data_IF_396358454726
#
_entry.id   IF_396358454726
#
_cell.length_a   1.000
_cell.length_b   1.000
_cell.length_c   1.000
_cell.angle_alpha   90.00
_cell.angle_beta   90.00
_cell.angle_gamma   90.00
#
_symmetry.space_group_name_H-M   'P 1'
#
loop_
_entity.id
_entity.type
_entity.pdbx_description
1 polymer ?
#
# COMPACT_ATOMS: atom_id res chain seq x y z
N UNK A 1 20.35 -17.57 -46.75
CA UNK A 1 20.18 -16.23 -46.35
C UNK A 1 19.52 -16.23 -44.85
N UNK A 2 20.40 -16.52 -44.11
CA UNK A 2 20.46 -16.66 -42.77
C UNK A 2 20.03 -15.44 -41.86
N UNK A 3 19.07 -15.22 -41.31
CA UNK A 3 18.39 -14.16 -40.38
C UNK A 3 19.33 -14.35 -39.13
N UNK A 4 19.99 -13.55 -38.63
CA UNK A 4 20.41 -13.33 -37.58
C UNK A 4 19.57 -12.64 -36.84
N UNK A 5 18.71 -13.13 -36.04
CA UNK A 5 17.81 -12.38 -34.60
C UNK A 5 18.74 -12.48 -33.75
N UNK A 6 19.41 -10.93 -33.56
CA UNK A 6 20.01 -10.54 -32.30
C UNK A 6 18.86 -10.65 -31.14
N UNK A 7 18.57 -11.48 -30.90
CA UNK A 7 18.00 -11.46 -29.23
C UNK A 7 19.20 -10.33 -28.22
N UNK A 8 18.97 -9.24 -27.84
CA UNK A 8 19.51 -8.29 -26.92
C UNK A 8 18.59 -8.77 -25.72
N UNK A 9 19.23 -9.50 -24.89
CA UNK A 9 19.24 -9.78 -23.76
C UNK A 9 19.25 -8.22 -22.75
N UNK A 10 18.33 -7.18 -22.92
CA UNK A 10 18.07 -6.56 -21.78
C UNK A 10 17.78 -6.83 -20.24
N UNK A 11 19.41 -7.27 -19.66
CA UNK A 11 19.60 -7.35 -18.54
C UNK A 11 18.73 -5.99 -17.86
N UNK A 12 18.14 -5.82 -17.38
CA UNK A 12 17.21 -4.77 -16.65
C UNK A 12 17.35 -5.10 -15.52
N UNK A 13 19.08 -4.43 -14.70
CA UNK A 13 19.03 -4.44 -13.62
C UNK A 13 18.48 -3.76 -12.94
N UNK A 14 17.24 -4.09 -12.43
CA UNK A 14 16.29 -3.35 -11.25
C UNK A 14 17.16 -2.82 -10.20
N UNK A 15 17.63 -1.76 -10.37
CA UNK A 15 18.45 -1.35 -9.23
C UNK A 15 17.58 -0.40 -8.63
N UNK A 16 16.84 -0.87 -7.42
CA UNK A 16 16.03 -0.71 -6.60
C UNK A 16 17.10 0.53 -6.31
N UNK A 17 16.93 2.21 -6.35
CA UNK A 17 17.84 2.84 -6.09
C UNK A 17 17.63 2.92 -4.79
N UNK A 18 19.17 2.56 -4.71
CA UNK A 18 20.12 2.79 -3.31
C UNK A 18 20.42 4.37 -3.83
N UNK A 19 20.00 5.28 -3.29
CA UNK A 19 20.97 6.78 -3.08
C UNK A 19 20.81 6.89 -1.56
N UNK A 20 21.94 7.44 -0.92
CA UNK A 20 22.21 7.71 0.30
C UNK A 20 21.41 8.82 0.86
N UNK A 21 20.71 7.97 1.54
CA UNK A 21 19.60 8.92 2.62
C UNK A 21 18.65 7.37 2.97
N UNK A 22 18.95 6.94 4.19
CA UNK A 22 18.10 5.50 4.25
C UNK A 22 16.64 5.81 4.95
N UNK A 23 15.99 6.03 3.57
CA UNK A 23 14.47 6.45 3.68
C UNK A 23 13.64 5.29 2.95
N UNK A 24 14.56 4.54 2.20
CA UNK A 24 13.45 3.81 1.63
C UNK A 24 12.53 2.53 2.03
N UNK A 25 11.12 2.56 2.01
CA UNK A 25 10.60 1.59 2.74
C UNK A 25 11.06 0.10 1.93
N UNK A 26 10.82 -0.92 2.99
CA UNK A 26 11.62 -2.39 2.71
C UNK A 26 10.54 -3.24 3.30
N UNK A 27 11.07 -4.86 3.21
CA UNK A 27 9.93 -5.62 4.02
C UNK A 27 10.75 -5.26 5.57
N UNK A 28 11.73 -4.73 5.87
CA UNK A 28 12.33 -4.13 7.08
C UNK A 28 11.26 -3.26 8.18
N UNK A 29 10.42 -2.48 6.87
CA UNK A 29 9.13 -1.41 7.73
C UNK A 29 8.38 -2.21 7.48
N UNK A 30 7.07 -2.18 8.54
CA UNK A 30 6.34 -2.78 8.83
C UNK A 30 4.75 -1.74 9.60
N UNK A 31 4.05 -1.61 8.71
CA UNK A 31 3.07 -0.63 9.20
C UNK A 31 1.97 -1.01 9.75
N UNK A 32 0.75 -0.03 9.97
CA UNK A 32 -0.18 0.00 10.28
C UNK A 32 -1.58 0.68 9.42
N UNK A 33 -2.74 0.19 9.17
CA UNK A 33 -3.50 1.05 8.32
C UNK A 33 -4.20 1.68 9.37
N UNK A 34 -4.77 3.00 9.49
CA UNK A 34 -5.99 4.00 9.67
C UNK A 34 -5.54 4.47 10.89
N UNK A 35 -3.81 3.89 11.33
CA UNK A 35 -3.31 4.82 12.92
C UNK A 35 -2.30 4.49 13.27
N UNK A 36 -1.17 4.99 13.87
CA UNK A 36 -0.31 4.89 14.30
C UNK A 36 -0.04 3.86 15.54
N UNK A 37 0.44 2.70 15.58
CA UNK A 37 0.87 1.87 17.34
C UNK A 37 2.55 1.80 17.33
N UNK A 38 2.43 1.95 18.44
CA UNK A 38 4.17 1.84 19.15
C UNK A 38 4.79 0.74 18.25
N UNK A 39 3.91 -0.18 17.98
CA UNK A 39 5.20 -1.29 17.15
C UNK A 39 5.42 -1.71 15.94
N UNK A 40 4.63 -0.01 15.23
CA UNK A 40 4.78 -0.61 13.62
C UNK A 40 6.01 0.93 13.57
N UNK A 41 6.87 0.64 12.15
CA UNK A 41 7.45 1.97 11.65
C UNK A 41 7.10 2.93 10.73
N UNK A 42 5.28 3.05 9.93
CA UNK A 42 4.97 4.01 9.74
C UNK A 42 3.31 3.49 9.82
N UNK A 43 2.52 4.73 10.09
CA UNK A 43 1.18 4.38 9.79
C UNK A 43 0.37 4.87 8.56
N UNK A 44 -0.73 4.45 7.92
CA UNK A 44 -1.70 5.09 6.98
C UNK A 44 -2.20 5.14 7.48
N UNK A 45 -1.95 6.88 7.11
CA UNK A 45 -3.75 7.51 7.27
C UNK A 45 -4.46 7.95 6.52
N UNK A 46 -6.11 7.89 7.06
CA UNK A 46 -7.18 8.35 6.34
C UNK A 46 -7.74 9.79 6.60
N UNK A 47 -7.08 10.80 5.38
CA UNK A 47 -7.88 11.91 5.17
C UNK A 47 -8.80 12.10 4.39
N UNK A 48 -10.07 12.77 4.99
CA UNK A 48 -11.44 13.46 4.13
C UNK A 48 -11.44 14.78 3.83
N UNK A 49 -11.70 15.04 2.61
CA UNK A 49 -11.81 16.40 2.24
C UNK A 49 -12.89 16.67 1.05
N UNK A 50 -13.97 16.93 1.86
CA UNK A 50 -15.53 16.92 0.42
C UNK A 50 -15.72 18.02 0.01
N UNK A 51 -15.53 18.97 0.49
CA UNK A 51 -15.58 20.44 1.04
C UNK A 51 -15.65 21.10 1.96
N UNK A 52 -15.48 22.78 1.81
CA UNK A 52 -15.37 24.09 3.05
C UNK A 52 -16.17 23.39 4.50
N UNK A 53 -16.62 22.15 4.57
CA UNK A 53 -17.36 22.15 6.03
C UNK A 53 -16.48 21.13 6.51
N UNK A 54 -15.19 20.40 5.71
CA UNK A 54 -14.27 19.67 6.30
C UNK A 54 -12.87 20.41 6.80
N UNK A 55 -12.93 21.61 6.94
CA UNK A 55 -12.55 22.49 6.95
C UNK A 55 -11.48 22.12 8.54
N UNK A 56 -12.61 22.29 9.44
CA UNK A 56 -12.24 22.09 10.71
C UNK A 56 -10.86 20.73 11.11
N UNK A 57 -11.45 19.45 10.20
CA UNK A 57 -10.62 18.37 10.60
C UNK A 57 -9.24 18.49 10.01
N UNK A 58 -8.98 19.40 9.10
CA UNK A 58 -7.54 20.16 9.10
C UNK A 58 -6.55 19.87 10.05
N UNK A 59 -7.06 20.66 10.93
CA UNK A 59 -6.55 20.62 12.53
C UNK A 59 -5.97 19.86 13.34
N UNK A 60 -7.36 18.68 13.39
CA UNK A 60 -7.12 17.40 13.66
C UNK A 60 -6.12 16.57 13.01
N UNK A 61 -5.85 16.66 11.31
CA UNK A 61 -5.39 16.13 10.59
C UNK A 61 -3.78 16.33 10.86
N UNK A 62 -3.47 17.36 11.07
CA UNK A 62 -2.26 18.06 11.37
C UNK A 62 -1.49 16.96 13.04
N UNK A 63 -2.23 17.73 13.86
CA UNK A 63 -2.28 16.91 15.07
C UNK A 63 -1.48 16.04 15.26
N UNK A 64 -2.36 14.83 14.59
CA UNK A 64 -2.21 13.49 14.07
C UNK A 64 -0.81 13.45 13.26
N UNK A 65 -0.26 14.12 12.66
CA UNK A 65 0.84 14.04 11.35
C UNK A 65 1.60 14.33 12.74
N UNK A 66 1.79 15.48 13.91
CA UNK A 66 2.43 15.47 14.99
C UNK A 66 2.58 14.17 15.92
N UNK A 67 1.54 13.19 16.09
CA UNK A 67 1.65 12.57 16.68
C UNK A 67 2.65 11.51 16.44
N UNK A 68 2.31 10.69 15.35
CA UNK A 68 2.75 10.12 14.09
C UNK A 68 4.57 10.21 14.47
N UNK A 69 4.94 11.66 13.77
CA UNK A 69 6.12 12.43 13.98
C UNK A 69 6.84 11.61 15.53
N UNK A 70 6.73 12.51 16.36
CA UNK A 70 6.96 12.09 17.80
C UNK A 70 6.81 10.92 18.20
N UNK A 71 6.35 9.44 17.72
CA UNK A 71 6.61 8.17 17.75
C UNK A 71 7.74 7.75 16.96
N UNK A 72 8.17 8.59 16.05
CA UNK A 72 9.55 8.69 15.41
C UNK A 72 8.82 7.49 14.08
N UNK A 73 7.65 7.32 13.88
CA UNK A 73 7.11 6.50 12.52
C UNK A 73 6.92 7.73 11.24
N UNK A 74 7.19 7.08 9.96
CA UNK A 74 6.48 7.37 8.84
C UNK A 74 5.05 7.55 8.63
N UNK A 75 4.50 9.15 7.94
CA UNK A 75 3.44 8.94 7.86
C UNK A 75 2.74 8.40 6.24
N UNK A 76 2.36 7.91 5.72
CA UNK A 76 1.73 7.54 4.67
C UNK A 76 0.52 7.97 4.52
N UNK A 77 -0.60 9.33 3.67
CA UNK A 77 -1.28 10.11 4.11
C UNK A 77 -2.43 9.46 2.50
N UNK A 78 -3.45 8.55 3.21
CA UNK A 78 -4.45 8.20 2.19
C UNK A 78 -5.49 9.53 2.09
N UNK A 79 -5.75 10.23 0.54
CA UNK A 79 -6.59 11.25 0.54
C UNK A 79 -7.47 10.82 -0.36
N UNK A 80 -8.45 11.38 0.96
CA UNK A 80 -10.10 10.66 0.44
C UNK A 80 -10.75 11.92 -0.08
N UNK A 81 -10.48 12.62 -1.31
CA UNK A 81 -11.02 13.43 -1.56
C UNK A 81 -12.04 13.14 -2.86
N UNK A 82 -12.45 11.56 -2.96
CA UNK A 82 -13.34 11.90 -4.33
C UNK A 82 -14.05 10.20 -4.25
N UNK A 83 -15.07 10.44 -5.09
CA UNK A 83 -16.24 9.03 -4.88
C UNK A 83 -14.84 8.02 -6.09
N UNK A 84 -14.33 7.05 -5.10
CA UNK A 84 -13.64 6.26 -6.10
C UNK A 84 -14.30 4.97 -6.47
N UNK A 85 -15.66 4.67 -6.52
CA UNK A 85 -16.41 3.86 -6.69
C UNK A 85 -17.18 4.49 -7.98
N UNK A 86 -17.86 5.89 -7.72
CA UNK A 86 -18.99 5.88 -9.13
C UNK A 86 -18.48 6.64 -9.70
N UNK A 87 -17.61 7.42 -8.86
CA UNK A 87 -17.00 8.77 -10.04
C UNK A 87 -18.14 9.85 -9.94
N UNK A 88 -18.98 9.91 -9.42
CA UNK A 88 -20.23 10.31 -9.55
C UNK A 88 -20.11 12.10 -9.65
N UNK A 89 -19.29 12.61 -9.14
CA UNK A 89 -19.12 14.41 -9.36
C UNK A 89 -18.38 14.65 -10.49
N UNK A 90 -17.92 16.16 -11.13
CA UNK A 90 -17.20 16.55 -11.44
C UNK A 90 -15.62 16.53 -11.37
N UNK A 91 -14.96 16.35 -12.38
CA UNK A 91 -13.50 16.12 -12.04
C UNK A 91 -12.68 17.23 -11.45
N UNK A 92 -13.37 18.40 -11.91
CA UNK A 92 -13.03 20.02 -11.38
C UNK A 92 -13.22 20.05 -9.75
N UNK A 93 -14.04 19.32 -9.10
CA UNK A 93 -14.38 19.32 -7.80
C UNK A 93 -13.29 18.83 -7.04
N UNK A 94 -12.99 16.91 -7.82
CA UNK A 94 -12.07 16.12 -6.80
C UNK A 94 -10.79 16.63 -7.11
N UNK A 95 -10.43 17.75 -8.00
CA UNK A 95 -9.13 18.18 -8.18
C UNK A 95 -8.79 19.14 -7.06
N UNK A 96 -10.22 20.09 -6.81
CA UNK A 96 -10.13 21.13 -5.97
C UNK A 96 -9.89 20.76 -4.47
N UNK A 97 -10.57 19.72 -4.09
CA UNK A 97 -10.53 19.08 -3.03
C UNK A 97 -9.51 18.63 -2.66
N UNK A 98 -8.72 18.03 -3.50
CA UNK A 98 -7.49 17.68 -3.32
C UNK A 98 -5.97 18.45 -2.99
N UNK A 99 -6.36 19.56 -4.11
CA UNK A 99 -5.49 20.82 -4.04
C UNK A 99 -5.61 21.65 -2.74
N UNK A 100 -6.59 21.33 -2.06
CA UNK A 100 -6.97 22.16 -0.68
C UNK A 100 -6.49 21.23 0.01
N UNK A 101 -6.61 20.34 0.28
CA UNK A 101 -6.11 19.34 1.36
C UNK A 101 -4.56 18.97 1.26
N UNK A 102 -3.85 18.75 0.30
CA UNK A 102 -3.25 18.67 0.53
C UNK A 102 -2.14 20.30 0.68
N UNK A 103 -2.56 21.25 0.34
CA UNK A 103 -1.74 22.38 0.31
C UNK A 103 -2.17 22.68 1.77
N UNK A 104 -3.17 22.47 2.59
CA UNK A 104 -3.25 22.87 4.28
C UNK A 104 -2.75 21.69 5.14
N UNK A 105 -2.06 20.21 4.86
CA UNK A 105 -1.84 19.60 5.49
C UNK A 105 -0.13 19.79 5.80
N UNK A 106 0.54 19.91 6.78
CA UNK A 106 2.09 19.59 7.35
C UNK A 106 2.81 18.71 6.30
N UNK A 107 3.18 19.13 5.52
CA UNK A 107 4.29 18.56 3.89
C UNK A 107 5.32 17.51 4.76
N UNK A 108 5.96 18.28 5.86
CA UNK A 108 6.70 18.17 6.63
C UNK A 108 7.01 17.23 6.93
N UNK A 109 5.78 16.48 7.37
CA UNK A 109 5.82 15.43 8.55
C UNK A 109 5.02 14.19 7.77
N UNK A 110 4.93 14.65 6.28
CA UNK A 110 4.53 13.18 5.63
C UNK A 110 5.70 12.14 4.72
N UNK A 111 5.72 11.45 4.73
CA UNK A 111 6.84 10.57 3.46
C UNK A 111 5.86 10.19 2.01
N UNK A 112 4.41 10.22 1.92
CA UNK A 112 3.91 9.82 0.77
C UNK A 112 2.60 10.07 1.07
N UNK A 113 1.56 10.98 -0.38
CA UNK A 113 0.41 10.62 -0.62
C UNK A 113 0.23 9.05 -0.97
N UNK A 114 -1.15 8.92 -0.88
CA UNK A 114 -1.81 7.68 -1.81
C UNK A 114 -3.45 8.30 -2.35
N UNK A 115 -3.58 8.24 -3.40
CA UNK A 115 -5.17 8.61 -3.51
C UNK A 115 -5.80 7.83 -3.21
N UNK A 116 -6.76 7.56 -2.13
CA UNK A 116 -7.62 6.82 -1.41
C UNK A 116 -7.25 5.19 -1.58
N UNK A 117 -8.36 4.39 -1.50
CA UNK A 117 -7.98 3.15 -1.19
C UNK A 117 -8.79 2.40 -2.74
N UNK A 118 -8.66 1.21 -2.66
CA UNK A 118 -9.00 0.49 -4.17
C UNK A 118 -9.85 0.69 -5.22
N UNK A 119 -8.66 1.65 -6.06
CA UNK A 119 -8.64 2.47 -6.73
C UNK A 119 -9.38 1.90 -8.09
N UNK A 120 -10.58 2.01 -9.07
CA UNK A 120 -10.72 1.83 -9.89
C UNK A 120 -10.13 2.91 -11.48
N UNK A 121 -10.20 2.09 -12.26
CA UNK A 121 -9.40 2.86 -13.41
C UNK A 121 -10.73 2.85 -14.66
N UNK A 122 -11.96 1.92 -14.86
CA UNK A 122 -12.42 1.88 -15.58
C UNK A 122 -14.07 3.64 -14.84
N UNK A 123 -14.99 3.45 -15.54
CA UNK A 123 -15.89 4.41 -15.67
C UNK A 123 -15.43 5.77 -15.69
N UNK A 124 -14.42 5.78 -16.22
CA UNK A 124 -13.38 7.15 -16.15
C UNK A 124 -12.43 7.43 -15.05
N UNK A 125 -12.10 6.55 -14.16
CA UNK A 125 -11.21 6.21 -13.57
C UNK A 125 -10.34 6.82 -13.48
N UNK A 126 -9.73 6.54 -14.96
CA UNK A 126 -8.18 6.76 -15.38
C UNK A 126 -7.96 7.88 -15.36
N UNK A 127 -8.81 8.60 -15.97
CA UNK A 127 -8.39 10.34 -15.96
C UNK A 127 -8.91 10.83 -15.39
N UNK A 128 -10.02 10.20 -13.99
CA UNK A 128 -9.86 11.19 -13.02
C UNK A 128 -8.75 11.00 -11.72
N UNK A 129 -8.42 9.95 -12.08
CA UNK A 129 -7.03 9.20 -10.77
C UNK A 129 -5.11 9.96 -11.51
N UNK A 130 -5.06 10.37 -13.01
CA UNK A 130 -4.62 11.08 -13.49
C UNK A 130 -4.42 12.56 -13.12
N UNK A 131 -5.85 13.05 -13.36
CA UNK A 131 -5.78 14.70 -12.94
C UNK A 131 -5.94 14.65 -11.77
N UNK A 132 -5.93 13.84 -10.43
CA UNK A 132 -5.71 13.97 -9.04
C UNK A 132 -4.21 13.37 -8.55
N UNK A 133 -3.72 12.75 -9.50
CA UNK A 133 -1.92 12.63 -9.29
C UNK A 133 -1.22 13.82 -9.58
N UNK A 134 -1.94 14.39 -10.96
CA UNK A 134 -1.37 16.12 -11.55
C UNK A 134 -1.42 17.15 -10.39
N UNK A 135 -3.20 16.79 -9.86
CA UNK A 135 -3.43 17.71 -8.65
C UNK A 135 -2.25 17.89 -7.38
N UNK A 136 -1.94 16.49 -6.90
CA UNK A 136 -0.96 16.41 -6.00
C UNK A 136 0.45 16.81 -6.12
N UNK A 137 1.03 16.50 -7.66
CA UNK A 137 2.01 16.93 -8.11
C UNK A 137 2.56 18.84 -8.49
N UNK A 138 1.47 19.44 -8.53
CA UNK A 138 1.43 20.63 -8.80
C UNK A 138 1.75 21.10 -7.07
N UNK A 139 1.01 20.89 -5.96
CA UNK A 139 1.16 21.42 -5.01
C UNK A 139 2.64 20.76 -4.09
N UNK A 140 3.47 19.59 -4.60
CA UNK A 140 4.71 18.90 -3.63
C UNK A 140 5.04 17.69 -4.37
N UNK A 141 6.54 17.77 -4.52
CA UNK A 141 7.24 17.01 -4.73
C UNK A 141 7.62 15.71 -4.17
N UNK A 142 6.84 15.68 -2.80
CA UNK A 142 6.54 14.10 -1.95
C UNK A 142 5.75 13.12 -3.56
N UNK A 143 5.96 11.56 -3.17
CA UNK A 143 5.33 10.87 -3.87
C UNK A 143 4.30 10.69 -3.60
N UNK A 144 3.33 10.05 -4.94
CA UNK A 144 1.99 10.00 -4.62
C UNK A 144 2.27 8.40 -5.55
N UNK A 145 1.36 7.97 -4.69
CA UNK A 145 1.02 6.61 -4.89
C UNK A 145 -0.57 6.40 -5.43
N UNK A 146 -0.74 5.02 -6.18
CA UNK A 146 -2.36 4.72 -6.15
C UNK A 146 -2.40 3.25 -5.74
N UNK A 147 -3.57 3.08 -5.26
CA UNK A 147 -4.11 1.82 -4.26
C UNK A 147 -4.95 1.59 -5.20
N UNK A 148 -4.36 -0.10 -5.55
CA UNK A 148 -5.23 -0.98 -6.61
C UNK A 148 -5.56 -2.25 -5.83
N UNK A 149 -6.53 -2.95 -6.29
CA UNK A 149 -7.52 -4.51 -5.12
C UNK A 149 -7.52 -5.17 -6.29
N UNK A 150 -7.21 -6.53 -5.86
CA UNK A 150 -7.55 -7.71 -6.87
C UNK A 150 -8.79 -7.97 -7.47
N UNK A 151 -9.08 -7.97 -8.58
CA UNK A 151 -7.93 -8.47 -9.80
C UNK A 151 -7.10 -7.16 -10.19
N UNK A 152 -7.42 -6.28 -10.09
CA UNK A 152 -6.48 -5.56 -10.65
C UNK A 152 -5.13 -4.74 -10.75
N UNK A 153 -4.32 -5.19 -11.48
CA UNK A 153 -3.39 -4.74 -11.74
C UNK A 153 -2.49 -2.98 -11.96
N UNK A 154 -1.29 -2.77 -11.96
CA UNK A 154 -0.86 -1.50 -12.58
C UNK A 154 -1.35 -1.02 -14.19
N UNK A 155 -2.18 -0.24 -14.57
CA UNK A 155 -2.73 0.05 -15.48
C UNK A 155 -1.50 1.06 -16.40
N UNK A 156 -0.72 1.10 -17.07
CA UNK A 156 0.68 1.79 -18.39
C UNK A 156 0.28 3.10 -18.25
N UNK A 157 -1.05 2.91 -18.35
CA UNK A 157 -1.21 4.86 -18.72
C UNK A 157 -1.71 5.42 -17.22
N UNK A 158 -1.82 5.03 -15.81
CA UNK A 158 -1.92 5.11 -14.79
C UNK A 158 -0.94 6.20 -14.15
N UNK A 159 -0.23 7.84 -13.88
CA UNK A 159 0.26 7.80 -13.24
C UNK A 159 0.29 7.72 -11.83
N UNK A 160 1.36 7.47 -11.21
CA UNK A 160 2.04 6.90 -10.22
C UNK A 160 3.33 7.09 -9.47
N UNK A 161 3.79 7.34 -8.56
CA UNK A 161 5.54 7.60 -8.32
C UNK A 161 5.34 5.85 -7.23
N UNK A 162 4.45 5.44 -7.07
CA UNK A 162 4.56 3.86 -6.52
C UNK A 162 3.28 3.48 -6.25
N UNK A 163 2.94 2.17 -5.63
CA UNK A 163 1.91 1.37 -5.50
C UNK A 163 1.62 1.01 -4.44
N UNK A 164 0.40 0.64 -4.03
CA UNK A 164 -0.26 0.06 -2.94
C UNK A 164 -1.18 -0.87 -3.66
N UNK A 165 -0.84 -2.18 -2.85
CA UNK A 165 -2.18 -3.20 -3.49
C UNK A 165 -2.35 -4.10 -2.36
N UNK A 166 -3.91 -4.62 -2.31
CA UNK A 166 -3.99 -5.42 -1.38
C UNK A 166 -5.04 -6.63 -2.29
N UNK A 167 -4.64 -8.02 -1.71
CA UNK A 167 -4.97 -9.17 -2.78
C UNK A 167 -5.27 -10.28 -1.60
N UNK A 168 -6.44 -10.02 -0.50
CA UNK A 168 -7.18 -10.75 0.21
C UNK A 168 -7.47 -11.81 0.11
N UNK A 169 -7.10 -13.10 0.89
CA UNK A 169 -7.27 -14.13 0.04
C UNK A 169 -6.16 -14.83 -0.79
N UNK A 170 -5.59 -13.79 -1.84
CA UNK A 170 -4.77 -14.72 -2.45
C UNK A 170 -3.60 -15.51 -2.16
N UNK A 171 -3.02 -16.60 -2.33
CA UNK A 171 -2.16 -17.42 -2.19
C UNK A 171 -0.91 -17.86 -2.63
N UNK A 172 0.20 -18.33 -2.03
CA UNK A 172 1.11 -18.97 -2.78
C UNK A 172 1.38 -18.33 -4.43
N UNK A 173 1.82 -19.09 -5.30
CA UNK A 173 1.58 -18.81 -6.60
C UNK A 173 0.79 -17.49 -7.16
N UNK A 174 -0.24 -17.49 -6.83
CA UNK A 174 -1.04 -16.68 -7.37
C UNK A 174 -0.82 -15.20 -6.88
N UNK A 175 -0.85 -14.81 -5.68
CA UNK A 175 -0.40 -13.79 -5.12
C UNK A 175 1.15 -13.57 -5.37
N UNK A 176 1.67 -14.63 -5.48
CA UNK A 176 3.51 -14.41 -6.20
C UNK A 176 3.14 -13.54 -7.90
N UNK A 177 2.38 -13.89 -7.89
CA UNK A 177 2.34 -13.59 -9.48
C UNK A 177 2.00 -12.30 -9.86
N UNK A 178 0.60 -12.11 -8.78
CA UNK A 178 0.13 -10.66 -8.87
C UNK A 178 0.87 -9.74 -8.38
N UNK A 179 1.62 -9.72 -7.60
CA UNK A 179 3.11 -8.76 -6.68
C UNK A 179 3.87 -8.52 -7.60
N UNK A 180 4.38 -9.76 -8.95
CA UNK A 180 5.18 -9.35 -9.57
C UNK A 180 4.85 -8.05 -10.87
N UNK A 181 3.38 -8.52 -10.99
CA UNK A 181 2.78 -6.82 -11.86
C UNK A 181 2.92 -5.75 -11.67
N UNK A 182 3.44 -5.35 -10.20
CA UNK A 182 3.46 -4.31 -9.35
C UNK A 182 5.07 -4.10 -9.79
N UNK A 183 6.12 -4.98 -8.97
CA UNK A 183 7.67 -5.34 -9.08
C UNK A 183 8.30 -5.22 -10.51
N UNK A 184 7.64 -5.72 -11.96
CA UNK A 184 8.08 -5.39 -13.06
C UNK A 184 7.84 -4.05 -13.22
N UNK A 185 7.07 -2.91 -12.74
CA UNK A 185 6.82 -1.50 -12.88
C UNK A 185 8.08 -0.80 -13.09
N UNK A 186 8.80 -1.47 -12.08
CA UNK A 186 10.54 -0.57 -11.33
C UNK A 186 9.96 0.60 -10.36
N UNK A 187 8.87 0.65 -10.07
CA UNK A 187 8.18 1.97 -9.15
C UNK A 187 7.84 0.69 -7.60
N UNK A 188 8.67 1.98 -6.81
CA UNK A 188 7.89 1.40 -5.33
C UNK A 188 6.76 0.59 -4.96
N UNK A 189 6.67 -0.43 -4.60
CA UNK A 189 5.27 -0.94 -3.89
C UNK A 189 5.38 -1.21 -2.84
N UNK A 190 4.05 -0.94 -1.94
CA UNK A 190 3.82 -1.72 -0.68
C UNK A 190 2.55 -2.38 -0.72
N UNK A 191 2.46 -3.63 0.24
CA UNK A 191 1.19 -4.53 0.56
C UNK A 191 0.41 -4.39 1.43
N UNK A 192 -0.48 -4.25 1.47
CA UNK A 192 -1.73 -4.09 2.56
C UNK A 192 -2.02 -6.12 2.72
N UNK A 193 -2.07 -6.37 3.89
CA UNK A 193 -2.17 -7.76 4.30
C UNK A 193 -2.77 -7.29 5.35
N UNK A 194 -4.46 -8.42 5.73
CA UNK A 194 -5.17 -8.46 6.51
C UNK A 194 -4.20 -9.47 7.86
N UNK A 195 -4.94 -8.51 8.76
CA UNK A 195 -4.46 -9.56 9.88
C UNK A 195 -5.66 -8.88 10.85
N UNK A 196 -6.90 -9.07 10.46
CA UNK A 196 -8.20 -9.19 10.88
C UNK A 196 -8.68 -10.29 11.78
N UNK A 197 -8.96 -10.36 12.50
CA UNK A 197 -9.97 -11.85 12.74
C UNK A 197 -10.96 -12.39 12.18
N UNK A 198 -11.30 -12.91 10.95
CA UNK A 198 -12.47 -12.91 10.69
C UNK A 198 -14.07 -12.77 11.36
N UNK A 199 -14.55 -12.52 10.86
CA UNK A 199 -16.20 -12.72 11.11
C UNK A 199 -16.87 -13.73 10.08
N UNK A 200 -17.24 -14.39 10.39
CA UNK A 200 -18.64 -15.30 9.47
C UNK A 200 -18.89 -14.48 8.20
N UNK A 201 -19.14 -13.38 8.54
CA UNK A 201 -19.91 -12.51 7.08
C UNK A 201 -18.13 -12.07 6.67
N UNK A 202 -17.18 -11.75 6.84
CA UNK A 202 -16.29 -10.89 6.41
C UNK A 202 -15.08 -12.10 6.37
N UNK A 203 -15.54 -13.56 6.02
CA UNK A 203 -14.60 -14.38 5.66
C UNK A 203 -14.44 -14.43 3.88
N UNK A 204 -13.38 -13.91 3.08
CA UNK A 204 -12.85 -14.17 1.80
C UNK A 204 -12.07 -15.29 2.08
N UNK A 205 -11.37 -15.38 3.73
CA UNK A 205 -10.27 -16.65 3.92
C UNK A 205 -11.12 -17.79 4.54
N UNK A 206 -10.96 -18.60 4.45
CA UNK A 206 -11.04 -20.39 4.66
C UNK A 206 -10.41 -20.13 5.18
N UNK A 207 -8.78 -19.85 5.98
CA UNK A 207 -8.32 -20.52 7.01
C UNK A 207 -8.18 -19.14 7.91
N UNK A 208 -7.77 -18.98 9.05
CA UNK A 208 -7.76 -17.95 9.93
C UNK A 208 -6.34 -16.99 9.80
N UNK A 209 -6.59 -15.96 9.76
CA UNK A 209 -5.60 -15.14 9.95
C UNK A 209 -4.33 -15.91 11.22
N UNK A 210 -3.26 -16.19 10.98
CA UNK A 210 -2.33 -16.68 12.59
C UNK A 210 -2.30 -18.24 12.30
N UNK A 211 -2.94 -18.86 11.52
CA UNK A 211 -3.30 -20.34 10.99
C UNK A 211 -1.96 -20.67 10.21
N UNK A 212 -1.37 -21.71 10.13
CA UNK A 212 -0.28 -22.66 9.39
C UNK A 212 -1.67 -22.69 7.65
N UNK A 213 -0.90 -21.85 7.08
CA UNK A 213 -0.90 -21.88 6.09
C UNK A 213 -2.26 -20.83 5.59
N UNK A 214 -2.66 -19.85 6.36
CA UNK A 214 -3.40 -18.87 5.42
C UNK A 214 -2.83 -18.13 4.68
N UNK A 215 -3.90 -17.50 3.93
CA UNK A 215 -3.30 -16.33 2.83
C UNK A 215 -2.37 -15.58 3.55
N UNK A 216 -2.31 -14.68 4.42
CA UNK A 216 -2.14 -13.84 4.80
C UNK A 216 -0.47 -14.18 5.16
N UNK A 217 -0.33 -15.76 5.58
CA UNK A 217 1.07 -15.94 5.97
C UNK A 217 1.65 -16.72 4.82
N UNK A 218 1.08 -16.71 3.32
CA UNK A 218 1.93 -16.56 2.08
C UNK A 218 2.48 -15.48 1.45
N UNK A 219 1.36 -14.60 2.19
CA UNK A 219 1.81 -12.85 1.42
C UNK A 219 3.08 -12.22 2.39
N UNK A 220 3.00 -12.67 3.23
CA UNK A 220 4.00 -11.73 4.47
C UNK A 220 5.22 -12.79 3.65
N UNK A 221 5.40 -13.83 3.45
CA UNK A 221 6.86 -14.50 2.76
C UNK A 221 6.94 -14.21 1.63
N UNK A 222 6.05 -13.88 0.83
CA UNK A 222 6.32 -13.69 -0.34
C UNK A 222 6.54 -11.94 -0.57
N UNK A 223 6.15 -11.19 0.12
CA UNK A 223 6.65 -9.82 0.68
C UNK A 223 7.54 -9.85 0.79
N UNK A 224 8.14 -10.67 1.71
CA UNK A 224 9.44 -10.61 2.17
C UNK A 224 10.91 -11.66 1.27
N UNK A 225 9.92 -12.49 0.02
CA UNK A 225 11.26 -12.65 -1.13
C UNK A 225 11.53 -11.49 -2.12
N UNK A 226 10.48 -10.68 -2.44
CA UNK A 226 10.47 -9.71 -3.00
C UNK A 226 10.79 -7.79 -2.49
N UNK A 227 11.49 -7.97 -1.01
CA UNK A 227 11.19 -7.02 -0.39
C UNK A 227 10.42 -5.62 -0.09
N UNK A 228 9.23 -6.32 -0.33
CA UNK A 228 8.42 -5.53 -0.46
C UNK A 228 7.74 -5.26 1.32
N UNK A 229 7.66 -3.96 1.46
CA UNK A 229 6.97 -2.89 2.98
C UNK A 229 5.60 -3.35 2.70
N UNK A 230 5.52 -3.52 4.15
CA UNK A 230 4.03 -4.15 4.40
C UNK A 230 3.23 -3.11 5.38
N UNK A 231 1.82 -3.23 5.40
CA UNK A 231 1.19 -2.35 6.49
C UNK A 231 -0.16 -3.42 6.74
N UNK A 232 -0.67 -3.64 7.58
CA UNK A 232 -1.59 -4.39 8.27
C UNK A 232 -3.00 -4.02 7.79
N UNK A 233 -3.82 -4.35 7.64
CA UNK A 233 -5.48 -4.13 8.18
C UNK A 233 -5.72 -4.97 9.05
N UNK A 234 -5.63 -4.23 10.09
CA UNK A 234 -6.02 -4.68 11.36
C UNK A 234 -7.37 -3.99 11.98
N UNK A 235 -8.78 -5.42 12.00
CA UNK A 235 -9.60 -4.11 12.63
C UNK A 235 -9.92 -5.23 14.08
N UNK A 236 -11.04 -4.21 14.48
CA UNK A 236 -11.69 -5.17 15.83
C UNK A 236 -12.91 -5.77 15.76
N UNK A 237 -13.75 -6.64 16.20
CA UNK A 237 -14.86 -7.44 15.66
C UNK A 237 -15.72 -5.92 16.40
N UNK A 238 -16.09 -4.93 16.49
CA UNK A 238 -17.05 -4.11 17.37
C UNK A 238 -17.22 -2.73 16.21
N UNK A 239 -16.23 -2.10 16.00
CA UNK A 239 -16.08 -1.01 14.90
C UNK A 239 -15.11 -0.55 14.34
N UNK A 240 -14.37 -2.04 14.05
CA UNK A 240 -13.58 -2.06 12.02
C UNK A 240 -12.37 -0.94 12.88
N UNK A 241 -11.90 -0.90 13.73
CA UNK A 241 -10.77 0.13 14.02
C UNK A 241 -9.52 -0.48 15.13
N UNK A 242 -8.29 -0.52 14.66
CA UNK A 242 -7.43 -0.97 15.01
C UNK A 242 -6.73 -1.05 16.20
N UNK A 243 -7.19 -0.01 17.40
CA UNK A 243 -7.13 0.27 18.45
C UNK A 243 -7.85 -0.67 19.38
N UNK A 244 -9.03 -0.92 18.54
CA UNK A 244 -10.00 -1.91 19.57
C UNK A 244 -9.25 -3.28 19.24
N UNK A 245 -8.83 -3.84 17.97
CA UNK A 245 -8.01 -4.80 17.37
C UNK A 245 -6.88 -4.91 18.77
N UNK A 246 -5.70 -3.93 19.01
CA UNK A 246 -5.14 -4.13 19.92
C UNK A 246 -5.21 -4.74 21.04
N UNK A 247 -6.53 -4.13 21.78
CA UNK A 247 -6.50 -4.36 23.16
C UNK A 247 -7.57 -5.23 23.18
N UNK A 248 -8.23 -6.00 22.46
CA UNK A 248 -9.51 -6.96 22.00
C UNK A 248 -8.77 -8.60 22.92
N UNK A 249 -9.17 -9.09 23.62
CA UNK A 249 -8.89 -10.43 24.41
C UNK A 249 -9.48 -11.42 23.39
N UNK A 250 -10.12 -11.44 22.97
CA UNK A 250 -11.15 -12.51 22.32
C UNK A 250 -10.15 -13.68 21.00
N UNK A 251 -9.90 -14.73 21.56
CA UNK A 251 -9.23 -15.88 21.44
C UNK A 251 -8.83 -15.68 19.95
N UNK A 252 -9.50 -14.99 19.09
CA UNK A 252 -9.49 -15.27 17.66
C UNK A 252 -8.67 -14.03 16.92
N UNK A 253 -8.77 -13.09 17.65
CA UNK A 253 -8.14 -11.59 17.05
C UNK A 253 -6.79 -11.40 18.44
N UNK A 254 -6.42 -12.03 19.41
CA UNK A 254 -5.17 -12.12 20.04
C UNK A 254 -4.37 -13.09 19.25
N UNK A 255 -4.81 -14.16 18.50
CA UNK A 255 -4.12 -14.90 17.77
C UNK A 255 -3.74 -14.12 16.47
N UNK A 256 -4.46 -13.33 15.68
CA UNK A 256 -4.05 -12.66 14.52
C UNK A 256 -3.38 -11.70 15.15
N UNK A 257 -2.98 -11.03 16.35
CA UNK A 257 -2.29 -9.70 16.55
C UNK A 257 -1.11 -10.43 16.98
N UNK A 258 -0.85 -11.66 17.75
CA UNK A 258 0.28 -12.41 18.12
C UNK A 258 1.03 -12.44 16.61
N UNK A 259 0.16 -13.40 15.44
CA UNK A 259 0.96 -13.52 14.19
C UNK A 259 1.67 -12.04 13.54
N UNK A 260 0.90 -11.13 13.73
CA UNK A 260 1.16 -10.01 12.94
C UNK A 260 2.53 -9.55 13.36
N UNK A 261 2.66 -9.14 15.12
CA UNK A 261 3.63 -9.15 16.12
C UNK A 261 4.64 -9.95 16.29
N UNK A 262 4.96 -10.96 15.62
CA UNK A 262 6.15 -11.88 15.43
C UNK A 262 6.20 -11.66 14.24
N UNK A 263 5.24 -11.26 13.16
CA UNK A 263 5.61 -10.84 11.47
C UNK A 263 6.66 -9.76 11.26
N UNK A 264 6.18 -8.56 12.73
CA UNK A 264 7.25 -7.40 12.75
C UNK A 264 8.49 -7.44 13.44
N UNK A 265 8.82 -8.11 13.70
CA UNK A 265 10.11 -8.64 14.83
C UNK A 265 10.74 -9.77 13.49
N UNK A 266 10.23 -10.74 12.86
CA UNK A 266 11.07 -10.98 12.16
C UNK A 266 11.52 -10.07 10.39
N UNK A 267 10.70 -9.26 10.44
CA UNK A 267 10.92 -8.31 9.78
C UNK A 267 12.12 -7.12 9.86
N UNK A 268 12.00 -7.05 11.55
CA UNK A 268 13.03 -6.17 12.12
C UNK A 268 14.67 -7.29 11.71
N UNK A 269 14.57 -8.03 12.04
CA UNK A 269 15.56 -9.02 12.65
C UNK A 269 15.97 -9.35 10.85
N UNK A 270 15.37 -9.11 9.98
CA UNK A 270 16.04 -9.22 8.78
C UNK A 270 17.36 -8.66 8.51
N UNK A 271 18.20 -9.14 8.15
CA UNK A 271 19.75 -8.49 7.86
C UNK A 271 19.68 -7.40 6.66
N UNK A 272 20.37 -6.75 6.39
CA UNK A 272 20.49 -5.55 5.11
C UNK A 272 21.40 -6.19 4.13
N UNK A 273 20.78 -6.32 3.10
CA UNK A 273 21.13 -6.59 1.66
C UNK A 273 20.98 -8.14 1.33
N UNK A 274 19.67 -8.80 2.10
CA UNK A 274 19.40 -10.39 1.69
C UNK A 274 18.24 -10.06 0.65
N UNK A 275 17.94 -9.29 0.53
CA UNK A 275 16.59 -9.05 -0.40
C UNK A 275 16.54 -8.24 -1.17
N UNK A 276 16.32 -8.29 -2.27
CA UNK A 276 15.49 -9.45 -2.44
C UNK A 276 16.10 -10.64 -3.12
N UNK A 277 14.99 -11.89 -3.08
CA UNK A 277 15.85 -13.32 -2.98
C UNK A 277 16.27 -13.36 -4.25
N UNK A 278 16.62 -14.57 -5.02
CA UNK A 278 17.21 -14.98 -6.51
C UNK A 278 15.85 -15.39 -6.93
N UNK A 279 14.59 -15.91 -6.06
CA UNK A 279 13.28 -16.48 -6.55
C UNK A 279 12.31 -15.15 -7.44
N UNK A 280 12.22 -14.18 -6.50
CA UNK A 280 11.92 -13.00 -6.85
C UNK A 280 11.72 -12.38 -8.21
N UNK A 281 13.47 -12.26 -8.18
CA UNK A 281 14.47 -11.63 -9.80
C UNK A 281 14.18 -12.72 -11.19
N UNK A 282 14.02 -13.80 -10.79
CA UNK A 282 13.16 -15.30 -11.64
C UNK A 282 11.99 -14.78 -12.32
N UNK A 283 11.13 -14.43 -11.03
CA UNK A 283 9.77 -14.37 -11.59
C UNK A 283 9.10 -13.29 -11.93
N UNK A 284 9.96 -12.01 -11.74
CA UNK A 284 9.96 -10.62 -12.09
C UNK A 284 10.63 -10.40 -13.67
N UNK A 285 11.18 -11.51 -13.82
CA UNK A 285 11.66 -11.37 -15.17
C UNK A 285 10.97 -11.97 -16.93
N UNK A 286 9.48 -12.65 -16.30
CA UNK A 286 8.80 -13.50 -16.98
C UNK A 286 7.55 -12.47 -17.63
N UNK A 287 7.00 -12.70 -18.66
CA UNK A 287 6.05 -12.01 -19.59
C UNK A 287 5.32 -12.46 -18.34
N UNK A 288 4.22 -10.96 -17.94
CA UNK A 288 3.47 -11.34 -17.02
C UNK A 288 2.27 -10.41 -17.59
N UNK A 289 1.00 -10.30 -17.72
CA UNK A 289 -0.46 -10.34 -17.79
C UNK A 289 -0.42 -8.75 -17.11
N UNK A 290 -0.51 -7.46 -17.69
CA UNK A 290 -0.68 -6.48 -17.31
C UNK A 290 -1.83 -5.70 -17.86
N UNK A 291 -3.23 -4.69 -17.29
CA UNK A 291 -4.05 -4.40 -18.27
C UNK A 291 -4.20 -3.43 -19.31
N UNK A 292 -4.40 -3.94 -20.40
CA UNK A 292 -4.16 -3.22 -21.62
C UNK A 292 -2.99 -3.48 -21.92
N UNK A 293 -1.99 -4.64 -22.80
CA UNK A 293 -1.86 -5.19 -23.31
C UNK A 293 -2.56 -5.40 -24.80
#
# INVERSE_FOLDING_TARGET
MAYISTLATCVLVATIAGGAGDASLSFRTVGFYGIHLPVGDFAFLKFSYNGPADDPNIEHYNALLEEVAQAGQKAIVGLYTFDRVTHSKPVEEYVRNTETLVSKLRQDLICAFCLSEENVTWNNGLAILNALYEAVKRRTDLPCYQWLTVPDPPHPKLAADGWIFDAYGYRGEEFRRHLAKFVVTGLPVIACVNATSPKPAWAAESVLVGEPGSPAEDQMRICREFNVPVFFYAVGNHWGNVHEWFRDDEETTARSRRWALEWISRAHAEPAGTLPLPAAEYLASRPLEVCGG
#
